data_IF_016358986308
#
_entry.id   IF_016358986308
#
_cell.length_a   1.000
_cell.length_b   1.000
_cell.length_c   1.000
_cell.angle_alpha   90.00
_cell.angle_beta   90.00
_cell.angle_gamma   90.00
#
_symmetry.space_group_name_H-M   'P 1'
#
loop_
_entity.id
_entity.type
_entity.pdbx_description
1 polymer ?
#
# COMPACT_ATOMS: atom_id res chain seq x y z
N UNK A 1 25.79 4.02 9.42
CA UNK A 1 25.04 3.74 10.28
C UNK A 1 24.62 3.07 9.32
N UNK A 2 24.67 1.61 8.82
CA UNK A 2 23.42 1.24 7.47
C UNK A 2 21.98 1.70 7.62
N UNK A 3 21.60 1.90 6.69
CA UNK A 3 19.88 1.82 6.67
C UNK A 3 19.28 0.59 5.88
N UNK A 4 19.80 -0.16 6.39
CA UNK A 4 18.98 -1.61 6.03
C UNK A 4 17.54 -0.96 5.12
N UNK A 5 17.18 -0.94 4.64
CA UNK A 5 16.02 -0.59 3.61
C UNK A 5 15.42 -1.88 3.44
N UNK A 6 14.36 -1.77 4.37
CA UNK A 6 13.35 -3.09 4.94
C UNK A 6 12.99 -3.53 3.00
N UNK A 7 12.94 -5.07 3.53
CA UNK A 7 12.97 -6.11 2.60
C UNK A 7 11.31 -5.91 1.59
N UNK A 8 11.13 -6.02 0.26
CA UNK A 8 10.29 -5.90 0.30
C UNK A 8 8.81 -6.82 0.66
N UNK A 9 9.30 -8.27 0.84
CA UNK A 9 8.10 -8.74 1.93
C UNK A 9 7.91 -8.13 3.04
N UNK A 10 8.65 -7.61 3.78
CA UNK A 10 8.51 -6.50 5.20
C UNK A 10 7.75 -5.35 4.62
N UNK A 11 7.91 -4.55 3.53
CA UNK A 11 7.20 -3.43 3.60
C UNK A 11 5.68 -3.82 2.79
N UNK A 12 5.18 -5.05 2.06
CA UNK A 12 4.28 -6.16 2.04
C UNK A 12 3.41 -6.28 3.38
N UNK A 13 4.62 -6.42 3.98
CA UNK A 13 3.19 -7.36 5.79
C UNK A 13 3.24 -5.73 6.40
N UNK A 14 3.76 -4.77 6.44
CA UNK A 14 3.18 -3.13 6.65
C UNK A 14 2.09 -2.93 5.98
N UNK A 15 2.16 -2.53 4.71
CA UNK A 15 0.91 -2.31 3.88
C UNK A 15 -0.57 -3.24 4.49
N UNK A 16 0.04 -4.59 4.58
CA UNK A 16 -1.36 -5.23 5.00
C UNK A 16 -1.76 -5.06 6.54
N UNK A 17 -0.97 -4.69 7.15
CA UNK A 17 -1.62 -4.52 8.05
C UNK A 17 -2.30 -3.42 8.32
N UNK A 18 -1.34 -2.05 7.76
CA UNK A 18 -2.52 -0.81 7.23
C UNK A 18 -3.78 -0.76 6.80
N UNK A 19 -3.99 -1.72 5.88
CA UNK A 19 -5.11 -1.95 5.05
C UNK A 19 -5.73 -2.90 5.92
N UNK A 20 -5.49 -3.60 6.96
CA UNK A 20 -6.27 -4.55 7.97
C UNK A 20 -6.89 -3.49 9.26
N UNK A 21 -5.98 -2.54 9.73
CA UNK A 21 -6.26 -1.21 10.64
C UNK A 21 -7.14 -0.46 9.65
N UNK A 22 -6.81 -0.63 8.62
CA UNK A 22 -7.91 0.24 7.61
C UNK A 22 -9.74 0.28 8.22
N UNK A 23 -9.52 -1.45 7.36
CA UNK A 23 -10.99 -1.92 7.50
C UNK A 23 -11.93 -2.64 8.40
N UNK A 24 -10.30 -2.63 10.29
CA UNK A 24 -11.39 -2.73 10.67
C UNK A 24 -12.05 -1.78 11.14
N UNK A 25 -11.47 -0.28 11.28
CA UNK A 25 -12.26 1.05 11.31
C UNK A 25 -13.44 1.30 10.82
N UNK A 26 -13.72 0.58 9.29
CA UNK A 26 -14.58 0.96 8.21
C UNK A 26 -15.70 -0.47 8.62
N UNK A 27 -15.21 -1.40 9.68
CA UNK A 27 -16.01 -2.51 10.16
C UNK A 27 -16.60 -3.67 9.08
N UNK A 28 -15.76 -3.83 8.22
CA UNK A 28 -16.00 -4.64 7.08
C UNK A 28 -15.31 -5.90 7.48
N UNK A 29 -15.22 -6.65 7.96
CA UNK A 29 -14.97 -7.28 8.75
C UNK A 29 -14.69 -8.83 8.55
N UNK A 30 -15.91 -9.36 7.53
CA UNK A 30 -15.83 -10.65 7.33
C UNK A 30 -14.94 -11.51 6.45
N UNK A 31 -14.51 -11.20 5.27
CA UNK A 31 -13.74 -12.05 3.64
C UNK A 31 -12.77 -11.47 3.56
N UNK A 32 -12.24 -10.24 4.01
CA UNK A 32 -10.89 -9.46 3.17
C UNK A 32 -9.81 -9.49 3.25
N UNK A 33 -9.21 -10.79 1.83
CA UNK A 33 -7.64 -10.38 1.94
C UNK A 33 -7.27 -9.71 2.02
N UNK A 34 -6.56 -8.69 2.52
CA UNK A 34 -5.73 -7.72 2.51
C UNK A 34 -4.57 -7.95 1.72
N UNK A 35 -3.91 -8.71 2.43
CA UNK A 35 -2.58 -9.43 1.23
C UNK A 35 -2.36 -9.74 -0.03
N UNK A 36 -3.31 -10.51 -0.50
CA UNK A 36 -3.66 -10.37 -1.87
C UNK A 36 -4.14 -9.09 -2.26
N UNK A 37 -5.06 -8.28 -1.90
CA UNK A 37 -5.68 -7.20 -2.47
C UNK A 37 -4.20 -6.33 -2.62
N UNK A 38 -3.27 -6.27 -1.54
CA UNK A 38 -2.09 -5.05 -1.20
C UNK A 38 -1.20 -5.60 -2.77
N UNK A 39 -1.10 -7.25 -2.76
CA UNK A 39 -0.41 -7.98 -4.21
C UNK A 39 -0.71 -7.34 -4.99
N UNK A 40 -1.69 -7.45 -5.25
CA UNK A 40 -2.48 -7.31 -6.74
C UNK A 40 -2.71 -5.48 -6.97
N UNK A 41 -2.99 -4.91 -5.68
CA UNK A 41 -2.97 -3.45 -6.16
C UNK A 41 -1.48 -3.13 -6.27
N UNK A 42 -0.19 -3.40 -5.84
CA UNK A 42 1.13 -3.14 -5.90
C UNK A 42 1.36 -3.71 -7.60
N UNK A 43 0.55 -4.18 -8.11
CA UNK A 43 0.88 -4.45 -9.89
C UNK A 43 -0.17 -3.69 -10.57
N UNK A 44 -0.54 -2.85 -9.87
CA UNK A 44 -2.08 -2.34 -10.59
C UNK A 44 -1.51 -0.98 -11.22
N UNK A 45 -1.40 -0.58 -11.98
CA UNK A 45 -0.57 0.85 -12.71
C UNK A 45 -1.55 1.69 -12.12
N UNK A 46 -1.36 2.84 -11.40
CA UNK A 46 -2.11 3.99 -10.51
C UNK A 46 -2.07 5.27 -11.89
N UNK A 47 -2.26 5.42 -12.19
CA UNK A 47 -2.58 6.89 -13.07
C UNK A 47 -1.91 8.49 -12.14
N UNK A 48 -2.57 8.35 -11.13
CA UNK A 48 -1.63 9.23 -10.00
C UNK A 48 -0.12 9.10 -10.21
N UNK A 49 0.26 7.65 -10.57
CA UNK A 49 1.86 7.51 -10.64
C UNK A 49 2.36 7.73 -11.96
N UNK A 50 1.05 8.33 -12.73
CA UNK A 50 1.75 8.34 -14.18
C UNK A 50 1.81 6.87 -15.05
N UNK A 51 0.63 5.82 -15.13
CA UNK A 51 0.50 4.64 -14.77
C UNK A 51 1.45 3.81 -14.87
N UNK A 52 2.46 4.12 -13.60
CA UNK A 52 3.21 2.99 -13.00
C UNK A 52 2.44 2.27 -12.20
N UNK A 53 2.91 1.04 -12.03
CA UNK A 53 3.09 0.17 -10.85
C UNK A 53 3.56 0.52 -9.60
N UNK A 54 2.73 0.88 -8.52
CA UNK A 54 3.72 1.27 -7.09
C UNK A 54 4.86 0.13 -6.87
N UNK A 55 4.81 -0.90 -7.32
CA UNK A 55 5.59 -2.10 -7.09
C UNK A 55 7.19 -1.49 -7.69
N UNK A 56 7.20 -0.35 -8.44
CA UNK A 56 8.71 0.30 -9.20
C UNK A 56 8.60 1.30 -7.90
N UNK A 57 8.43 2.03 -7.65
CA UNK A 57 8.82 2.96 -6.41
C UNK A 57 9.13 2.33 -5.26
N UNK A 58 8.45 1.22 -4.81
CA UNK A 58 8.29 0.53 -3.46
C UNK A 58 9.52 -0.04 -3.23
N UNK A 59 10.58 0.24 -3.94
CA UNK A 59 12.29 -0.12 -3.84
C UNK A 59 12.71 0.96 -2.97
N UNK A 60 12.84 1.96 -2.85
CA UNK A 60 13.01 3.76 -2.23
C UNK A 60 12.33 4.27 -0.78
N UNK A 61 12.71 5.17 -0.25
CA UNK A 61 11.71 5.15 1.03
C UNK A 61 10.81 6.05 0.92
N UNK A 62 11.20 6.84 -0.56
CA UNK A 62 9.93 8.07 -0.50
C UNK A 62 8.75 7.44 -1.64
N UNK A 63 9.35 6.34 -2.25
CA UNK A 63 8.34 5.43 -2.98
C UNK A 63 7.49 5.24 -1.88
N UNK A 64 7.70 4.34 -0.89
CA UNK A 64 7.12 3.56 0.12
C UNK A 64 6.05 4.66 0.78
N UNK A 65 6.46 6.20 1.32
CA UNK A 65 6.10 6.96 1.80
C UNK A 65 4.56 7.22 0.97
N UNK A 66 4.31 7.64 -0.21
CA UNK A 66 3.76 8.03 -1.39
C UNK A 66 2.60 7.04 -1.21
N UNK A 67 3.23 5.66 -1.57
CA UNK A 67 2.44 3.92 -1.69
C UNK A 67 1.46 4.00 -0.39
N UNK A 68 2.03 4.85 0.89
CA UNK A 68 1.26 4.74 2.20
C UNK A 68 0.29 6.32 2.09
N UNK A 69 0.78 7.31 1.42
CA UNK A 69 -0.39 8.41 1.28
C UNK A 69 -1.31 7.65 0.44
N UNK A 70 -1.31 7.02 -0.49
CA UNK A 70 -2.56 6.88 -1.78
C UNK A 70 -3.41 5.77 -1.03
N UNK A 71 -2.47 5.05 -0.06
CA UNK A 71 -3.38 3.84 0.83
C UNK A 71 -3.97 4.70 1.54
N UNK A 72 -4.08 5.90 2.24
CA UNK A 72 -4.55 6.54 3.58
C UNK A 72 -5.51 7.47 2.68
N UNK A 73 -5.59 8.03 1.11
CA UNK A 73 -6.06 8.74 0.20
C UNK A 73 -7.62 7.80 -0.46
N UNK A 74 -7.56 6.53 -0.65
CA UNK A 74 -8.15 5.44 -1.16
C UNK A 74 -8.93 5.37 0.10
N UNK A 75 -8.72 5.27 2.37
CA UNK A 75 -9.25 5.32 2.74
C UNK A 75 -10.21 6.05 3.20
N UNK A 76 -9.86 7.48 2.67
CA UNK A 76 -10.56 8.72 2.61
C UNK A 76 -12.39 8.62 1.71
N UNK A 77 -12.15 7.59 0.58
CA UNK A 77 -12.56 7.58 -0.68
C UNK A 77 -12.03 9.03 -1.94
N UNK A 78 -10.99 9.89 -1.05
CA UNK A 78 -10.85 10.87 -1.57
C UNK A 78 -9.68 10.47 -3.11
N UNK A 79 -10.36 10.08 -4.14
CA UNK A 79 -9.71 10.01 -5.21
C UNK A 79 -10.17 11.18 -5.89
N UNK A 80 -9.71 12.00 -5.89
CA UNK A 80 -10.10 12.92 -6.33
C UNK A 80 -8.79 13.43 -7.84
#
# INVERSE_FOLDING_TARGET
>A
MATEHPTRAQFESELTRFVEGMLARSGTGEAFDARCWVRTWLKSPLPALGFTPPANIAGTALGRQRIRQLLACAESGAYA
#
